data_IF_498717508084
#
_entry.id   IF_498717508084
#
_cell.length_a   1.000
_cell.length_b   1.000
_cell.length_c   1.000
_cell.angle_alpha   90.00
_cell.angle_beta   90.00
_cell.angle_gamma   90.00
#
_symmetry.space_group_name_H-M   'P 1'
#
loop_
_entity.id
_entity.type
_entity.pdbx_description
1 polymer ?
#
# COMPACT_ATOMS: atom_id res chain seq x y z
N UNK A 1 22.27 -1.36 18.92
CA UNK A 1 21.59 -1.07 19.68
C UNK A 1 20.33 -0.90 19.55
N UNK A 2 19.48 -1.74 20.21
CA UNK A 2 18.12 -1.98 19.48
C UNK A 2 17.43 -0.71 20.84
N UNK A 3 16.64 -0.01 20.35
CA UNK A 3 16.19 0.92 21.15
C UNK A 3 14.94 0.31 22.31
N UNK A 4 14.95 0.27 23.32
CA UNK A 4 13.61 -0.38 24.26
C UNK A 4 12.11 0.11 23.88
N UNK A 5 11.10 -0.33 24.20
CA UNK A 5 9.62 0.31 23.77
C UNK A 5 9.50 1.42 24.47
N UNK A 6 9.97 1.94 25.87
CA UNK A 6 9.82 3.08 26.47
C UNK A 6 10.57 4.00 26.00
N UNK A 7 11.56 4.36 25.10
CA UNK A 7 12.54 5.53 24.41
C UNK A 7 11.82 5.42 22.91
N UNK A 8 11.15 4.20 22.64
CA UNK A 8 10.67 4.52 21.59
C UNK A 8 9.51 4.99 21.52
N UNK A 9 8.45 5.02 22.58
CA UNK A 9 7.39 5.39 22.47
C UNK A 9 7.80 7.15 22.77
N UNK A 10 8.85 7.29 24.04
CA UNK A 10 8.85 9.28 23.55
C UNK A 10 9.55 9.79 22.47
N UNK A 11 10.57 8.93 22.29
CA UNK A 11 10.63 9.41 20.36
C UNK A 11 9.31 9.82 19.36
N UNK A 12 8.77 8.66 19.32
CA UNK A 12 7.26 8.63 18.81
C UNK A 12 6.21 10.28 19.26
N UNK A 13 6.45 9.88 20.55
CA UNK A 13 5.27 11.42 21.03
C UNK A 13 6.07 12.34 20.53
N UNK A 14 7.69 12.56 21.23
CA UNK A 14 7.96 13.95 20.06
C UNK A 14 7.96 14.20 19.12
N UNK A 15 8.30 13.28 17.83
CA UNK A 15 8.10 13.55 16.39
C UNK A 15 6.75 13.87 16.44
N UNK A 16 5.65 13.27 17.10
CA UNK A 16 4.40 13.69 16.63
C UNK A 16 3.94 14.97 17.09
N UNK A 17 4.41 15.42 18.33
CA UNK A 17 4.07 16.72 18.66
C UNK A 17 5.28 17.82 17.78
N UNK A 18 6.20 16.96 17.36
CA UNK A 18 6.88 18.10 16.59
C UNK A 18 6.54 18.18 15.07
N UNK A 19 6.01 17.80 14.50
CA UNK A 19 5.19 17.36 12.90
C UNK A 19 3.76 17.88 13.13
N UNK A 20 3.35 17.97 14.07
CA UNK A 20 1.65 18.10 14.09
C UNK A 20 0.98 16.67 13.65
N UNK A 21 1.57 15.41 13.79
CA UNK A 21 1.14 14.50 13.08
C UNK A 21 0.12 13.80 13.86
N UNK A 22 -1.09 13.83 13.24
CA UNK A 22 -2.51 12.85 13.87
C UNK A 22 -2.28 11.29 13.37
N UNK A 23 -1.80 10.87 14.60
CA UNK A 23 -1.54 8.72 14.17
C UNK A 23 -3.16 8.68 14.19
N UNK A 24 -3.86 7.44 13.41
CA UNK A 24 -4.81 7.07 13.75
C UNK A 24 -4.88 5.42 14.27
N UNK A 25 -3.64 5.47 14.78
CA UNK A 25 -2.82 3.88 15.16
C UNK A 25 -2.37 4.49 16.59
N UNK A 26 -2.29 3.82 17.79
CA UNK A 26 -1.51 3.83 18.89
C UNK A 26 -0.24 3.66 18.79
N UNK A 27 1.04 4.56 19.58
CA UNK A 27 2.08 4.14 19.69
C UNK A 27 2.11 2.21 19.81
N UNK A 28 1.21 1.83 20.67
CA UNK A 28 1.28 0.25 21.32
C UNK A 28 1.42 -0.72 20.24
N UNK A 29 0.33 -0.30 19.18
CA UNK A 29 -0.12 -0.87 18.41
C UNK A 29 1.06 -1.43 17.05
N UNK A 30 2.02 0.23 16.78
CA UNK A 30 2.19 0.08 16.06
C UNK A 30 3.99 -0.72 16.49
N UNK A 31 3.83 -0.89 17.82
CA UNK A 31 4.97 -1.27 18.74
C UNK A 31 5.13 -3.29 18.38
N UNK A 32 3.79 -3.64 18.71
CA UNK A 32 2.89 -4.80 18.80
C UNK A 32 3.40 -5.27 17.47
N UNK A 33 3.45 -4.26 16.21
CA UNK A 33 3.88 -4.75 15.02
C UNK A 33 5.23 -4.84 15.13
N UNK A 34 6.19 -4.16 15.34
CA UNK A 34 7.53 -4.21 15.29
C UNK A 34 8.08 -5.70 15.82
N UNK A 35 7.77 -5.79 16.92
CA UNK A 35 8.01 -6.76 17.67
C UNK A 35 7.32 -8.68 16.92
N UNK A 36 6.58 -8.38 16.05
CA UNK A 36 5.82 -9.77 15.31
C UNK A 36 6.56 -9.32 14.54
N UNK A 37 7.16 -8.96 13.85
CA UNK A 37 8.40 -8.61 12.86
C UNK A 37 9.61 -9.42 13.42
N UNK A 38 10.32 -8.53 14.13
CA UNK A 38 11.43 -9.77 14.78
C UNK A 38 11.21 -10.81 14.76
N UNK A 39 10.07 -11.42 15.18
CA UNK A 39 9.82 -12.88 15.09
C UNK A 39 9.65 -13.67 13.82
N UNK A 40 9.65 -12.75 12.88
CA UNK A 40 8.50 -13.46 11.52
C UNK A 40 9.64 -12.94 10.39
N UNK A 41 11.31 -12.55 10.63
CA UNK A 41 12.49 -12.58 9.52
C UNK A 41 11.96 -11.29 8.43
N UNK A 42 13.18 -10.76 8.82
CA UNK A 42 13.12 -9.85 7.31
C UNK A 42 13.49 -10.63 6.30
N UNK A 43 11.99 -10.81 5.50
CA UNK A 43 12.53 -11.09 4.02
C UNK A 43 13.69 -10.47 3.16
N UNK A 44 14.42 -10.86 2.96
CA UNK A 44 15.39 -10.19 1.83
C UNK A 44 14.25 -9.57 0.75
N UNK A 45 14.32 -8.18 0.54
CA UNK A 45 13.87 -7.70 -0.56
C UNK A 45 13.44 -8.52 -1.70
N UNK A 46 12.04 -9.32 -1.45
CA UNK A 46 11.80 -10.56 -3.05
C UNK A 46 11.69 -9.80 -4.29
N UNK A 47 11.27 -8.29 -4.33
CA UNK A 47 11.25 -7.62 -5.39
C UNK A 47 12.44 -7.93 -6.30
N UNK A 48 14.24 -8.04 -5.95
CA UNK A 48 15.04 -7.96 -6.27
C UNK A 48 15.19 -9.74 -7.53
N UNK A 49 14.03 -10.04 -6.97
CA UNK A 49 13.91 -11.51 -7.84
C UNK A 49 13.21 -11.55 -8.79
N UNK A 50 12.27 -10.55 -9.36
CA UNK A 50 11.55 -10.55 -10.52
C UNK A 50 12.28 -9.71 -11.83
N UNK A 51 11.86 -10.20 -13.03
CA UNK A 51 12.97 -9.72 -13.73
C UNK A 51 12.66 -7.86 -13.83
N UNK A 52 13.28 -7.62 -14.79
CA UNK A 52 13.49 -6.37 -14.99
C UNK A 52 12.12 -5.81 -15.94
N UNK A 53 12.38 -6.67 -16.65
CA UNK A 53 11.33 -5.93 -18.03
C UNK A 53 10.28 -7.34 -17.92
N UNK A 54 9.23 -7.03 -18.04
CA UNK A 54 7.86 -8.15 -18.41
C UNK A 54 7.07 -7.46 -19.52
N UNK A 55 6.76 -8.42 -20.19
CA UNK A 55 5.28 -8.59 -21.15
C UNK A 55 4.29 -8.04 -20.89
N UNK A 56 3.02 -7.44 -20.98
CA UNK A 56 2.12 -6.83 -20.22
C UNK A 56 1.52 -8.58 -19.95
N UNK A 57 1.49 -9.34 -20.43
CA UNK A 57 1.17 -10.82 -20.08
C UNK A 57 1.96 -11.80 -19.10
N UNK A 58 3.39 -11.14 -19.30
CA UNK A 58 4.19 -11.76 -18.10
C UNK A 58 3.81 -10.99 -16.95
N UNK A 59 3.84 -9.76 -16.94
CA UNK A 59 3.29 -9.05 -15.70
C UNK A 59 2.76 -9.91 -14.74
N UNK A 60 0.97 -9.49 -15.59
CA UNK A 60 -0.25 -10.03 -15.13
C UNK A 60 -0.15 -11.66 -14.61
N UNK A 61 0.40 -12.90 -15.30
CA UNK A 61 0.31 -13.32 -14.72
C UNK A 61 1.39 -13.75 -13.95
N UNK A 62 2.64 -13.17 -13.76
CA UNK A 62 3.26 -13.20 -12.33
C UNK A 62 2.58 -12.56 -11.01
N UNK A 63 2.02 -11.77 -11.35
CA UNK A 63 1.99 -10.66 -10.09
C UNK A 63 0.70 -11.63 -9.53
N UNK A 64 -0.18 -11.89 -10.44
CA UNK A 64 -0.66 -13.17 -9.55
C UNK A 64 -1.33 -13.96 -9.37
N UNK A 65 0.25 -14.57 -9.87
CA UNK A 65 1.07 -16.04 -9.08
C UNK A 65 1.24 -15.14 -7.71
N UNK A 66 2.41 -14.69 -7.48
CA UNK A 66 3.06 -13.92 -6.59
C UNK A 66 1.32 -13.53 -5.33
N UNK A 67 0.57 -12.82 -5.61
CA UNK A 67 -0.71 -12.66 -5.03
C UNK A 67 -1.03 -13.72 -4.59
N UNK A 68 -1.20 -14.98 -5.24
CA UNK A 68 -1.65 -15.65 -4.62
C UNK A 68 -0.81 -17.14 -3.64
N UNK A 69 0.34 -16.71 -3.80
CA UNK A 69 1.16 -17.06 -2.99
C UNK A 69 1.19 -16.60 -1.62
N UNK A 70 1.17 -15.39 -1.79
CA UNK A 70 1.52 -14.71 -0.77
C UNK A 70 -0.16 -14.68 0.39
N UNK A 71 -1.35 -15.13 0.12
CA UNK A 71 -2.46 -15.07 0.31
C UNK A 71 -2.44 -16.78 0.85
N UNK A 72 -1.94 -17.50 0.38
CA UNK A 72 -1.68 -18.40 0.72
C UNK A 72 -0.54 -18.99 2.22
N UNK A 73 0.01 -17.49 2.42
CA UNK A 73 1.18 -17.91 2.87
C UNK A 73 0.55 -16.92 4.39
N UNK A 74 -0.82 -16.31 4.63
CA UNK A 74 -1.23 -15.61 5.29
C UNK A 74 -1.07 -14.26 5.14
N UNK A 75 -0.88 -13.96 3.98
CA UNK A 75 -0.56 -12.48 4.23
C UNK A 75 -2.24 -12.19 3.46
N UNK A 76 -2.26 -10.85 3.77
CA UNK A 76 -4.08 -10.45 3.90
C UNK A 76 -4.18 -9.66 2.60
N UNK A 77 -4.83 -9.64 1.82
CA UNK A 77 -5.29 -8.45 0.92
C UNK A 77 -5.12 -7.25 1.07
N UNK A 78 -4.82 -6.09 0.17
CA UNK A 78 -4.09 -4.84 0.38
C UNK A 78 -5.38 -3.74 0.91
N UNK A 79 -6.49 -4.41 0.80
CA UNK A 79 -7.51 -3.87 1.36
C UNK A 79 -8.20 -4.40 2.56
N UNK A 80 -8.34 -3.72 3.75
CA UNK A 80 -8.75 -4.07 5.04
C UNK A 80 -7.75 -4.77 5.80
N UNK A 81 -6.73 -4.46 5.55
CA UNK A 81 -5.25 -5.29 6.08
C UNK A 81 -5.60 -5.34 7.73
N UNK A 82 -6.01 -6.54 8.65
CA UNK A 82 -6.03 -6.30 10.17
C UNK A 82 -4.34 -5.94 11.07
N UNK A 83 -3.46 -6.31 9.93
CA UNK A 83 -1.90 -5.59 10.00
C UNK A 83 -1.88 -4.52 9.89
N UNK A 84 -1.97 -3.97 8.70
CA UNK A 84 -1.55 -2.34 8.38
C UNK A 84 -2.65 -1.10 8.93
N UNK A 85 -2.03 -0.61 9.87
CA UNK A 85 -3.10 0.48 9.92
C UNK A 85 -3.70 1.12 8.88
N UNK A 86 -4.94 1.61 9.10
CA UNK A 86 -5.32 2.36 7.41
C UNK A 86 -6.15 3.01 8.17
N UNK A 87 -6.28 4.69 7.33
CA UNK A 87 -7.22 5.20 7.96
C UNK A 87 -8.00 5.80 6.53
N UNK A 88 -9.49 6.20 6.91
CA UNK A 88 -10.09 6.32 6.36
C UNK A 88 -10.84 7.90 6.44
N UNK A 89 -10.92 8.53 5.50
CA UNK A 89 -11.15 9.88 5.50
C UNK A 89 -12.19 10.43 4.70
N UNK A 90 -12.90 11.28 4.63
CA UNK A 90 -14.19 11.38 3.52
C UNK A 90 -14.11 13.09 3.06
N UNK A 91 -14.08 13.46 2.12
CA UNK A 91 -14.57 14.94 2.22
C UNK A 91 -15.72 14.40 0.82
N UNK A 92 -16.57 15.63 0.03
CA UNK A 92 -16.78 15.87 -0.81
C UNK A 92 -16.62 15.19 -2.06
N UNK A 93 -17.28 14.22 -3.04
CA UNK A 93 -16.38 14.03 -4.18
C UNK A 93 -15.37 13.01 -3.90
N UNK A 94 -14.59 13.19 -2.51
CA UNK A 94 -13.63 12.26 -2.58
C UNK A 94 -12.97 11.19 -1.03
N UNK A 95 -12.38 10.19 -1.76
CA UNK A 95 -11.82 9.45 -0.67
C UNK A 95 -10.59 9.30 -0.26
N UNK A 96 -9.79 9.74 0.82
CA UNK A 96 -8.68 9.41 1.21
C UNK A 96 -8.44 8.20 2.32
N UNK A 97 -7.75 7.59 1.60
CA UNK A 97 -7.39 6.22 2.53
C UNK A 97 -5.21 6.32 2.70
N UNK A 98 -4.91 6.87 4.00
CA UNK A 98 -3.89 6.41 4.35
C UNK A 98 -3.31 5.29 5.20
N UNK A 99 -1.84 4.80 4.85
CA UNK A 99 -1.93 3.52 5.03
C UNK A 99 -0.31 3.34 5.80
N UNK A 100 -0.14 3.05 6.92
CA UNK A 100 0.95 2.60 7.40
C UNK A 100 1.31 1.32 7.08
N UNK A 101 2.76 1.34 6.43
CA UNK A 101 3.40 0.01 5.84
C UNK A 101 5.18 -0.15 6.62
N UNK A 102 4.93 -1.04 7.38
CA UNK A 102 6.35 -1.48 8.24
C UNK A 102 7.18 -1.71 7.46
N UNK A 103 8.56 -1.14 7.49
CA UNK A 103 9.96 -1.80 7.52
C UNK A 103 9.51 -3.68 7.12
N UNK A 104 10.71 -3.53 5.96
CA UNK A 104 10.33 -5.08 5.25
C UNK A 104 8.45 -5.42 5.15
N UNK A 105 7.89 -4.48 5.13
CA UNK A 105 6.06 -5.35 4.13
C UNK A 105 6.31 -5.52 2.74
N UNK A 106 5.68 -6.44 2.22
CA UNK A 106 5.54 -6.86 1.00
C UNK A 106 4.24 -6.62 0.77
N UNK A 107 3.46 -5.59 -0.08
CA UNK A 107 2.01 -5.44 -0.29
C UNK A 107 1.56 -5.52 -2.29
N UNK A 108 0.71 -6.40 -2.46
CA UNK A 108 0.42 -6.69 -3.62
C UNK A 108 -0.92 -6.03 -3.98
N UNK A 109 -1.13 -4.26 -4.59
CA UNK A 109 -2.44 -3.81 -4.76
C UNK A 109 -3.45 -4.60 -5.57
N UNK A 110 -4.67 -4.04 -5.58
CA UNK A 110 -5.74 -4.14 -6.08
C UNK A 110 -5.24 -3.88 -7.98
N UNK A 111 -6.29 -4.34 -8.93
CA UNK A 111 -6.20 -3.54 -10.46
C UNK A 111 -7.17 -2.33 -10.24
N UNK A 112 -6.52 -1.20 -10.19
CA UNK A 112 -7.12 0.05 -10.04
C UNK A 112 -7.98 0.45 -11.22
N UNK A 113 -9.63 0.63 -10.72
CA UNK A 113 -10.25 0.81 -12.23
C UNK A 113 -10.42 2.37 -12.04
N UNK A 114 -9.76 2.99 -11.00
CA UNK A 114 -10.03 4.39 -11.48
C UNK A 114 -8.18 5.16 -11.31
N UNK A 115 -8.03 6.29 -12.03
CA UNK A 115 -7.39 7.32 -11.80
C UNK A 115 -6.94 7.86 -10.66
N UNK A 116 -6.34 7.58 -9.75
CA UNK A 116 -6.08 8.93 -8.33
C UNK A 116 -4.49 8.88 -8.29
N UNK A 117 -4.49 10.50 -7.83
CA UNK A 117 -3.05 10.67 -7.18
C UNK A 117 -2.81 9.65 -5.90
N UNK A 118 -1.01 9.31 -5.74
CA UNK A 118 -0.87 8.62 -4.31
C UNK A 118 0.14 9.71 -4.01
N UNK A 119 0.62 9.68 -2.37
CA UNK A 119 1.57 10.11 -1.95
C UNK A 119 2.18 9.33 -0.92
N UNK A 120 3.92 9.51 -0.77
CA UNK A 120 4.83 8.71 0.21
C UNK A 120 5.20 9.76 0.98
N UNK A 121 4.15 9.99 1.80
CA UNK A 121 4.59 10.79 2.98
C UNK A 121 5.81 10.71 4.11
N UNK A 122 6.05 9.65 4.22
CA UNK A 122 7.52 8.98 5.42
C UNK A 122 7.70 7.95 4.52
N UNK A 123 8.92 7.92 4.70
CA UNK A 123 9.70 6.31 4.11
C UNK A 123 10.35 6.06 3.19
N UNK A 124 10.38 5.11 2.70
CA UNK A 124 11.23 4.52 1.42
C UNK A 124 10.50 2.99 1.39
N UNK A 125 10.27 2.95 -0.23
CA UNK A 125 9.73 2.03 -0.77
C UNK A 125 10.18 1.63 -1.86
N UNK A 126 10.59 0.47 -2.38
CA UNK A 126 10.20 -0.03 -3.96
C UNK A 126 8.87 -0.83 -4.21
N UNK A 127 8.22 0.15 -5.80
CA UNK A 127 7.43 -0.55 -6.36
C UNK A 127 7.48 -1.08 -7.78
N UNK A 128 7.18 -2.40 -7.82
CA UNK A 128 7.47 -3.03 -9.35
C UNK A 128 6.04 -3.44 -9.84
N UNK A 129 5.68 -2.52 -11.02
CA UNK A 129 4.36 -2.55 -11.51
C UNK A 129 5.30 -2.90 -13.49
N UNK A 130 4.13 -2.89 -14.42
CA UNK A 130 4.53 -3.52 -15.73
C UNK A 130 5.62 -2.38 -16.43
N UNK A 131 6.02 -1.50 -16.08
CA UNK A 131 7.13 -0.67 -16.16
C UNK A 131 8.09 -0.90 -15.28
N UNK A 132 8.12 -1.53 -15.05
CA UNK A 132 9.61 -2.15 -14.13
C UNK A 132 9.47 -2.14 -12.75
N UNK A 133 10.80 -1.77 -11.83
CA UNK A 133 10.80 -1.48 -10.40
C UNK A 133 11.19 0.23 -10.45
N UNK A 134 10.88 0.41 -9.85
CA UNK A 134 11.39 2.14 -8.97
C UNK A 134 11.57 2.03 -7.80
N UNK A 135 12.67 2.62 -7.01
CA UNK A 135 12.64 3.14 -5.92
C UNK A 135 12.09 4.29 -5.66
N UNK A 136 11.43 4.43 -4.54
CA UNK A 136 10.89 5.83 -4.14
C UNK A 136 11.19 6.52 -2.91
N UNK A 137 11.55 7.84 -2.13
CA UNK A 137 11.32 8.14 -1.30
C UNK A 137 10.75 9.46 -0.77
N UNK A 138 10.31 9.45 0.37
CA UNK A 138 9.27 10.82 0.54
C UNK A 138 10.08 11.37 0.79
N UNK A 139 9.63 13.08 0.72
CA UNK A 139 8.23 13.37 0.49
C UNK A 139 8.82 12.70 -1.50
N UNK A 140 7.41 11.88 -1.71
CA UNK A 140 7.09 11.59 -3.28
C UNK A 140 5.66 11.05 -3.31
N UNK A 141 5.56 11.88 -4.84
CA UNK A 141 4.27 11.45 -5.34
C UNK A 141 3.55 11.30 -6.53
N UNK A 142 2.70 10.55 -7.26
CA UNK A 142 2.54 10.29 -8.53
C UNK A 142 1.11 10.13 -8.77
N UNK A 143 0.68 9.68 -10.40
CA UNK A 143 -0.58 9.24 -10.02
C UNK A 143 -0.45 7.78 -10.67
N UNK A 144 -1.32 6.92 -9.90
CA UNK A 144 -2.08 5.61 -10.26
C UNK A 144 -2.95 5.93 -11.55
N UNK A 145 -2.29 5.01 -13.03
CA UNK A 145 -3.14 5.21 -13.42
C UNK A 145 -4.55 3.99 -13.49
N UNK A 146 -5.43 3.94 -14.18
CA UNK A 146 -6.15 2.59 -14.71
C UNK A 146 -5.80 1.23 -15.44
N UNK A 147 -6.02 0.50 -14.12
CA UNK A 147 -5.15 -0.82 -14.77
C UNK A 147 -4.16 -0.76 -13.72
N UNK A 148 -3.55 -0.21 -13.27
CA UNK A 148 -2.37 -0.41 -12.44
C UNK A 148 -2.28 -1.59 -11.55
N UNK A 149 -1.86 -2.33 -11.07
CA UNK A 149 -1.65 -3.55 -10.21
C UNK A 149 0.29 -3.44 -9.67
N UNK A 150 0.55 -3.15 -8.33
CA UNK A 150 1.71 -3.35 -8.24
C UNK A 150 2.21 -4.20 -6.93
N UNK A 151 2.93 -4.69 -6.78
CA UNK A 151 3.94 -4.83 -5.72
C UNK A 151 4.74 -3.85 -5.00
N UNK A 152 4.70 -4.01 -3.73
CA UNK A 152 5.46 -2.75 -3.01
C UNK A 152 5.86 -3.63 -2.02
N UNK A 153 7.36 -3.14 -1.66
CA UNK A 153 8.09 -3.44 -0.51
C UNK A 153 8.50 -2.06 0.01
N UNK A 154 8.32 -2.02 1.50
CA UNK A 154 8.65 -1.09 2.32
C UNK A 154 10.37 -1.15 2.73
N UNK A 155 10.90 -0.38 2.55
CA UNK A 155 12.70 -0.67 2.83
C UNK A 155 12.80 -0.25 4.56
N UNK A 156 11.76 0.72 4.59
CA UNK A 156 11.42 1.33 6.17
C UNK A 156 9.81 1.92 6.32
N UNK A 157 9.80 2.06 7.61
CA UNK A 157 8.28 2.19 7.89
C UNK A 157 7.73 3.53 6.96
N UNK A 158 6.76 3.70 6.55
CA UNK A 158 6.27 4.09 5.54
C UNK A 158 4.92 4.91 5.65
N UNK A 159 4.61 5.90 5.46
CA UNK A 159 2.98 6.33 5.55
C UNK A 159 3.11 7.02 4.05
N UNK A 160 1.85 6.00 3.64
CA UNK A 160 1.10 5.97 2.00
C UNK A 160 0.10 6.18 2.15
N UNK A 161 0.00 7.43 1.03
CA UNK A 161 -1.73 8.01 1.07
C UNK A 161 -2.38 8.33 -0.42
N UNK A 162 -2.97 7.57 -0.61
CA UNK A 162 -4.04 7.71 -1.96
C UNK A 162 -5.63 8.68 -1.69
N UNK A 163 -5.54 9.20 -2.75
CA UNK A 163 -6.95 9.99 -2.43
C UNK A 163 -7.73 9.50 -4.13
N UNK A 164 -8.85 8.97 -3.94
CA UNK A 164 -10.01 8.90 -4.70
C UNK A 164 -10.97 9.25 -5.54
N UNK A 165 -11.30 9.25 -6.86
CA UNK A 165 -12.57 9.70 -6.45
C UNK A 165 -13.49 9.25 -5.84
N UNK A 166 -14.76 10.17 -5.11
CA UNK A 166 -16.23 9.27 -4.72
C UNK A 166 -17.16 10.35 -4.82
N UNK A 167 -17.97 10.54 -6.05
CA UNK A 167 -19.03 11.06 -6.47
C UNK A 167 -19.70 11.25 -6.19
N UNK A 168 -20.06 9.55 -5.37
CA UNK A 168 -21.32 9.16 -4.58
C UNK A 168 -20.88 9.53 -3.05
N UNK A 169 -20.18 10.34 -2.63
CA UNK A 169 -20.21 9.90 -1.32
C UNK A 169 -20.10 8.56 -0.53
N UNK A 170 -20.08 7.74 -1.14
CA UNK A 170 -19.61 6.49 -0.67
C UNK A 170 -18.99 5.74 0.43
N UNK A 171 -19.66 5.65 1.59
CA UNK A 171 -18.55 5.58 2.91
C UNK A 171 -18.46 4.06 3.41
N UNK A 172 -18.88 3.39 2.61
CA UNK A 172 -19.03 1.84 2.90
C UNK A 172 -17.96 1.20 2.42
N UNK A 173 -16.63 0.43 2.87
CA UNK A 173 -15.80 0.79 2.56
C UNK A 173 -15.57 -0.60 1.63
N UNK A 174 -16.76 -1.81 1.78
CA UNK A 174 -16.16 -2.69 1.15
C UNK A 174 -17.18 -2.45 -0.15
N UNK A 175 -17.95 -1.70 -0.30
CA UNK A 175 -18.15 -1.32 -1.57
C UNK A 175 -17.38 -0.27 -2.21
N UNK A 176 -16.97 0.71 -1.49
CA UNK A 176 -15.71 1.50 -2.11
C UNK A 176 -14.30 0.78 -2.42
N UNK A 177 -13.90 -0.51 -2.13
CA UNK A 177 -13.33 -1.75 -2.54
C UNK A 177 -13.49 -2.15 -4.17
N UNK A 178 -14.58 -2.39 -3.98
CA UNK A 178 -15.13 -2.88 -5.15
C UNK A 178 -15.49 -1.68 -6.53
N UNK A 179 -15.88 -0.91 -6.08
CA UNK A 179 -15.99 0.28 -6.78
C UNK A 179 -14.50 0.59 -7.40
N UNK A 180 -13.42 0.66 -6.60
CA UNK A 180 -11.89 1.15 -6.85
C UNK A 180 -10.99 -0.05 -7.47
N UNK A 181 -11.41 -0.98 -7.27
CA UNK A 181 -10.26 -2.17 -7.37
C UNK A 181 -11.09 -3.37 -8.19
N UNK A 182 -10.63 -3.97 -9.32
CA UNK A 182 -11.22 -5.18 -10.08
C UNK A 182 -10.51 -6.24 -9.66
N UNK A 183 -11.11 -7.58 -9.52
CA UNK A 183 -10.21 -8.92 -9.16
C UNK A 183 -9.25 -9.48 -10.70
N UNK A 184 -9.56 -8.65 -11.98
CA UNK A 184 -8.74 -9.04 -13.10
C UNK A 184 -8.95 -8.24 -14.04
N UNK A 185 -7.69 -8.36 -15.03
CA UNK A 185 -7.26 -7.59 -15.85
C UNK A 185 -8.60 -7.05 -17.11
N UNK A 186 -9.23 -8.03 -17.40
CA UNK A 186 -9.90 -7.86 -18.21
C UNK A 186 -11.08 -7.23 -18.05
N UNK A 187 -11.74 -7.27 -16.69
CA UNK A 187 -12.82 -6.26 -16.38
C UNK A 187 -12.07 -4.55 -16.19
N UNK A 188 -10.94 -4.39 -16.33
CA UNK A 188 -10.41 -3.36 -16.29
C UNK A 188 -10.27 -2.84 -18.20
N UNK A 189 -10.35 -3.90 -18.75
CA UNK A 189 -9.99 -3.46 -20.28
C UNK A 189 -11.48 -3.18 -21.11
N UNK A 190 -12.34 -3.79 -20.13
CA UNK A 190 -13.74 -3.42 -21.00
C UNK A 190 -14.33 -1.77 -20.43
N UNK A 191 -13.70 -1.50 -19.27
CA UNK A 191 -14.08 -0.15 -18.61
C UNK A 191 -13.86 1.02 -19.91
N UNK A 192 -12.68 0.78 -20.19
CA UNK A 192 -11.64 1.41 -21.20
C UNK A 192 -12.63 1.73 -22.79
N UNK A 193 -13.05 0.23 -23.02
CA UNK A 193 -13.35 0.06 -24.29
C UNK A 193 -14.99 1.05 -24.47
N UNK A 194 -15.62 1.07 -23.28
CA UNK A 194 -16.79 1.42 -22.73
C UNK A 194 -17.05 3.01 -23.28
N UNK A 195 -16.01 3.62 -23.18
CA UNK A 195 -15.78 5.12 -22.69
C UNK A 195 -15.17 5.69 -23.76
N UNK A 196 -14.93 5.46 -25.21
CA UNK A 196 -14.88 5.41 -26.23
C UNK A 196 -16.23 5.77 -27.19
#
# INVERSE_FOLDING_TARGET
>A
MTMNKKDAKKQFNELTKQYGLVHTFSFDEAWDWVEYKKKHVAMSNPLKFLPSKWSEKEFEIGIMKIQNFLEKNGHEKSFGMKKNPVTHKFTDGQYIREIFNPAGEIIVTGIHTVQHPFFLLMGEMSISSKEGESRIKAPHYNITEVGTKRIIYAHTDCIFVTVHPNPTNERDIPTLEKLLTAEKFEEVRNIDKGNK
#
